data_IF_224447847678
#
_entry.id   IF_224447847678
#
_cell.length_a   1.000
_cell.length_b   1.000
_cell.length_c   1.000
_cell.angle_alpha   90.00
_cell.angle_beta   90.00
_cell.angle_gamma   90.00
#
_symmetry.space_group_name_H-M   'P 1'
#
loop_
_entity.id
_entity.type
_entity.pdbx_description
1 polymer ?
#
# COMPACT_ATOMS: atom_id res chain seq x y z
N UNK A 1 -1.87 14.95 0.20
CA UNK A 1 -2.88 15.69 0.27
C UNK A 1 -3.31 15.86 -1.02
N UNK A 2 -4.63 15.02 -1.23
CA UNK A 2 -5.37 14.45 -2.32
C UNK A 2 -5.64 15.82 -3.26
N UNK A 3 -6.32 17.45 -2.67
CA UNK A 3 -6.66 18.15 -3.29
C UNK A 3 -5.45 18.91 -4.18
N UNK A 4 -4.19 18.82 -3.61
CA UNK A 4 -3.32 19.62 -4.07
C UNK A 4 -2.61 18.56 -5.26
N UNK A 5 -2.46 17.29 -5.28
CA UNK A 5 -2.22 16.67 -5.90
C UNK A 5 -3.13 15.94 -6.85
N UNK A 6 -3.95 16.35 -7.51
CA UNK A 6 -4.99 16.18 -7.86
C UNK A 6 -4.92 15.49 -8.93
N UNK A 7 -3.80 16.29 -9.95
CA UNK A 7 -3.51 15.53 -11.18
C UNK A 7 -3.00 14.42 -11.21
N UNK A 8 -2.01 14.15 -10.24
CA UNK A 8 -1.50 12.42 -9.73
C UNK A 8 -2.50 11.45 -9.45
N UNK A 9 -4.00 11.97 -8.87
CA UNK A 9 -4.98 11.23 -8.48
C UNK A 9 -5.76 10.92 -9.89
N UNK A 10 -5.70 11.72 -10.81
CA UNK A 10 -6.69 11.70 -12.09
C UNK A 10 -5.83 10.53 -12.91
N UNK A 11 -4.63 10.74 -12.70
CA UNK A 11 -3.83 10.33 -13.37
C UNK A 11 -4.07 8.41 -13.22
N UNK A 12 -3.86 8.46 -11.57
CA UNK A 12 -4.05 6.89 -10.90
C UNK A 12 -5.21 6.34 -11.30
N UNK A 13 -6.14 7.01 -11.10
CA UNK A 13 -7.97 7.03 -11.86
C UNK A 13 -7.79 6.43 -13.03
N UNK A 14 -6.94 6.89 -14.13
CA UNK A 14 -7.36 7.16 -15.53
C UNK A 14 -6.38 5.43 -15.75
N UNK A 15 -5.49 5.68 -15.08
CA UNK A 15 -4.53 4.50 -15.05
C UNK A 15 -5.09 2.68 -14.68
N UNK A 16 -6.39 3.21 -13.62
CA UNK A 16 -6.41 1.66 -13.10
C UNK A 16 -5.27 1.19 -11.97
N UNK A 17 -4.93 2.24 -11.58
CA UNK A 17 -3.67 1.94 -10.12
C UNK A 17 -4.64 1.99 -9.25
N UNK A 18 -4.53 1.46 -7.77
CA UNK A 18 -5.32 1.68 -6.98
C UNK A 18 -4.35 2.73 -5.79
N UNK A 19 -4.93 3.63 -5.41
CA UNK A 19 -4.75 4.88 -4.75
C UNK A 19 -4.93 5.03 -3.22
N UNK A 20 -3.71 4.91 -2.44
CA UNK A 20 -3.95 5.62 -1.20
C UNK A 20 -3.55 7.09 -1.02
N UNK A 21 -4.32 7.32 -0.22
CA UNK A 21 -4.39 9.02 0.19
C UNK A 21 -4.67 9.63 1.38
N UNK A 22 -3.96 10.48 2.14
CA UNK A 22 -4.66 10.88 3.39
C UNK A 22 -5.24 12.16 3.08
N UNK A 23 -6.70 12.51 3.90
CA UNK A 23 -7.63 13.45 3.88
C UNK A 23 -7.90 13.75 5.03
N UNK A 24 -7.46 15.43 4.96
CA UNK A 24 -8.28 16.00 5.87
C UNK A 24 -9.70 17.02 5.34
N UNK A 25 -10.01 17.75 6.56
CA UNK A 25 -11.31 18.25 6.20
C UNK A 25 -11.84 18.80 5.10
N UNK A 26 -10.58 19.47 4.18
CA UNK A 26 -10.85 20.19 3.22
C UNK A 26 -11.28 19.41 2.06
N UNK A 27 -10.66 17.90 2.10
CA UNK A 27 -10.49 17.67 0.99
C UNK A 27 -11.56 15.91 0.65
N UNK A 28 -12.22 15.76 -0.48
CA UNK A 28 -12.95 14.84 -0.80
C UNK A 28 -12.27 13.13 -1.10
N UNK A 29 -12.69 12.35 -0.10
CA UNK A 29 -12.50 11.27 0.61
C UNK A 29 -12.97 9.88 -1.03
N UNK A 30 -13.75 10.84 -1.27
CA UNK A 30 -14.33 9.42 -2.65
C UNK A 30 -12.95 9.36 -4.08
N UNK A 31 -12.06 10.32 -3.85
CA UNK A 31 -11.10 10.48 -4.32
C UNK A 31 -9.87 9.68 -5.16
N UNK A 32 -10.13 8.52 -3.65
CA UNK A 32 -8.99 7.71 -3.27
C UNK A 32 -9.75 6.46 -3.52
N UNK A 33 -9.23 5.11 -3.51
CA UNK A 33 -10.19 3.76 -2.74
C UNK A 33 -9.24 3.92 -1.74
N UNK A 34 -8.46 3.89 -0.88
CA UNK A 34 -8.13 3.75 0.32
C UNK A 34 -7.86 5.41 0.92
N UNK A 35 -8.44 5.75 1.55
CA UNK A 35 -8.83 6.99 2.14
C UNK A 35 -7.95 6.90 3.73
N UNK A 36 -7.07 7.72 4.12
CA UNK A 36 -6.00 8.03 5.59
C UNK A 36 -6.59 9.50 5.70
N UNK A 37 -7.79 9.34 6.88
CA UNK A 37 -8.59 10.59 7.54
C UNK A 37 -6.99 10.99 8.41
N UNK A 38 -6.80 12.37 8.30
CA UNK A 38 -5.31 12.64 8.97
C UNK A 38 -5.14 13.87 8.25
N UNK A 39 -4.71 14.91 9.55
CA UNK A 39 -3.78 15.93 8.98
C UNK A 39 -2.85 15.79 7.87
N UNK A 40 -2.82 16.60 6.51
CA UNK A 40 -1.89 16.37 5.52
C UNK A 40 -1.00 17.93 5.52
N UNK A 41 -1.30 18.91 6.39
CA UNK A 41 -0.32 20.29 6.47
C UNK A 41 1.17 20.06 7.13
N UNK A 42 0.62 19.05 8.65
CA UNK A 42 1.49 19.57 9.21
C UNK A 42 2.59 17.93 9.34
N UNK A 43 4.28 18.08 8.92
CA UNK A 43 4.89 17.03 9.27
C UNK A 43 5.31 15.99 10.10
N UNK A 44 5.03 16.25 11.01
CA UNK A 44 4.50 15.52 12.59
C UNK A 44 3.70 14.64 11.92
N UNK A 45 2.51 14.54 11.38
CA UNK A 45 1.36 13.82 11.34
C UNK A 45 1.74 12.87 9.99
N UNK A 46 2.17 13.71 9.37
CA UNK A 46 2.72 12.99 8.00
C UNK A 46 3.64 11.60 8.10
N UNK A 47 4.80 11.71 9.38
CA UNK A 47 6.01 11.07 9.45
C UNK A 47 5.36 9.75 10.55
N UNK A 48 4.32 10.03 11.42
CA UNK A 48 3.72 9.29 11.91
C UNK A 48 2.88 8.30 11.29
N UNK A 49 2.09 8.87 10.50
CA UNK A 49 1.15 7.87 9.20
C UNK A 49 2.31 6.78 8.25
N UNK A 50 3.35 7.78 8.09
CA UNK A 50 3.88 7.33 6.62
C UNK A 50 4.74 6.02 7.73
N UNK A 51 5.42 6.20 8.70
CA UNK A 51 5.95 4.97 9.54
C UNK A 51 5.39 3.87 9.74
N UNK A 52 4.05 3.87 9.86
CA UNK A 52 3.30 2.63 10.39
C UNK A 52 2.88 2.08 8.42
N UNK A 53 2.64 3.05 7.89
CA UNK A 53 2.25 2.36 6.34
C UNK A 53 3.65 1.47 6.09
N UNK A 54 4.79 2.11 6.42
CA UNK A 54 6.12 1.79 5.80
C UNK A 54 6.52 -0.04 6.21
N UNK A 55 6.11 0.53 7.80
CA UNK A 55 5.79 -1.11 8.62
C UNK A 55 5.05 -2.21 8.31
N UNK A 56 3.73 -1.66 7.88
CA UNK A 56 3.08 -2.38 7.13
C UNK A 56 3.49 -2.98 5.73
N UNK A 57 4.10 -2.13 5.01
CA UNK A 57 4.69 -2.61 3.39
C UNK A 57 5.87 -3.63 4.20
N UNK A 58 7.02 -3.34 5.27
CA UNK A 58 8.30 -4.22 5.87
C UNK A 58 7.51 -5.89 6.04
N UNK A 59 6.61 -5.84 6.54
CA UNK A 59 6.17 -7.11 7.09
C UNK A 59 5.57 -7.50 5.88
N UNK A 60 4.28 -7.31 4.82
CA UNK A 60 3.81 -7.44 3.83
C UNK A 60 4.88 -8.45 3.09
N UNK A 61 5.88 -7.42 2.46
CA UNK A 61 7.28 -8.03 1.63
C UNK A 61 7.68 -9.47 2.87
N UNK A 62 8.19 -9.01 3.56
CA UNK A 62 8.75 -10.09 4.37
C UNK A 62 7.95 -11.60 4.38
N UNK A 63 6.08 -11.66 4.86
CA UNK A 63 5.83 -12.59 4.51
C UNK A 63 5.90 -13.25 3.07
N UNK A 64 5.69 -12.53 2.23
CA UNK A 64 5.63 -12.88 0.62
C UNK A 64 6.87 -13.62 0.31
N UNK A 65 7.84 -13.18 1.09
CA UNK A 65 8.81 -13.86 0.40
C UNK A 65 8.97 -15.03 1.20
N UNK A 66 8.45 -15.02 2.35
CA UNK A 66 8.35 -16.51 3.25
C UNK A 66 7.18 -17.43 2.51
N UNK A 67 6.00 -17.16 2.46
CA UNK A 67 5.02 -17.90 1.79
C UNK A 67 5.61 -18.31 -0.08
N UNK A 68 6.31 -17.59 -0.27
CA UNK A 68 7.45 -18.00 -1.62
C UNK A 68 8.39 -18.95 -1.72
N UNK A 69 9.32 -19.30 -0.43
CA UNK A 69 10.39 -20.14 0.00
C UNK A 69 9.32 -21.21 -0.09
N UNK A 70 7.90 -21.37 1.00
CA UNK A 70 7.28 -22.17 1.52
C UNK A 70 6.52 -23.10 0.11
N UNK A 71 5.69 -22.34 -0.91
CA UNK A 71 6.06 -22.79 -1.99
C UNK A 71 6.73 -23.21 -2.65
N UNK A 72 7.74 -22.66 -2.69
CA UNK A 72 8.87 -23.29 -3.68
C UNK A 72 9.35 -24.98 -3.29
N UNK A 73 9.67 -25.19 -1.75
CA UNK A 73 9.78 -25.95 -1.29
C UNK A 73 8.64 -26.98 -1.15
N UNK A 74 7.52 -26.35 -1.04
CA UNK A 74 6.26 -27.62 -1.66
C UNK A 74 6.11 -28.24 -2.85
N UNK A 75 6.69 -27.44 -3.92
CA UNK A 75 7.05 -27.84 -5.23
C UNK A 75 7.72 -28.85 -5.02
N UNK A 76 8.85 -28.47 -4.49
CA UNK A 76 10.51 -29.77 -4.55
C UNK A 76 10.35 -30.79 -3.50
N UNK A 77 9.26 -30.98 -2.81
CA UNK A 77 9.15 -31.85 -2.00
C UNK A 77 7.68 -32.86 -2.90
N UNK A 78 7.10 -31.89 -3.85
CA UNK A 78 6.39 -32.86 -4.09
C UNK A 78 6.80 -33.51 -5.52
N UNK A 79 8.46 -32.76 -5.84
CA UNK A 79 8.39 -33.62 -7.27
C UNK A 79 8.92 -34.81 -6.90
N UNK A 80 10.33 -34.82 -5.74
CA UNK A 80 10.67 -35.64 -5.13
C UNK A 80 10.03 -36.99 -4.72
N UNK A 81 9.23 -36.55 -4.08
CA UNK A 81 7.96 -37.88 -4.14
C UNK A 81 6.99 -38.70 -5.52
N UNK A 82 7.33 -37.93 -6.64
CA UNK A 82 6.87 -38.70 -7.72
C UNK A 82 7.85 -38.81 -8.93
N UNK A 83 9.00 -39.21 -8.16
CA UNK A 83 10.20 -39.78 -9.03
C UNK A 83 10.37 -41.05 -8.29
#
# INVERSE_FOLDING_TARGET
DIKRENIAVDEAIKLGIPTFGMVDTNSDPRRVDYAIPGNDDASKSIAAIMERVTDGVKLGLSQRKSDKASAEQAKIDKKAAQV
#
